data_IF_443035998477
#
_entry.id   IF_443035998477
#
_cell.length_a   1.000
_cell.length_b   1.000
_cell.length_c   1.000
_cell.angle_alpha   90.00
_cell.angle_beta   90.00
_cell.angle_gamma   90.00
#
_symmetry.space_group_name_H-M   'P 1'
#
loop_
_entity.id
_entity.type
_entity.pdbx_description
1 polymer ?
#
# COMPACT_ATOMS: atom_id res chain seq x y z
N UNK A 1 -14.62 17.48 7.17
CA UNK A 1 -13.66 17.12 8.50
C UNK A 1 -12.80 17.72 8.65
N UNK A 2 -11.48 17.79 7.99
CA UNK A 2 -10.09 18.20 7.66
C UNK A 2 -10.22 19.84 7.92
N UNK A 3 -10.80 20.20 7.10
CA UNK A 3 -11.02 21.66 6.84
C UNK A 3 -11.47 22.49 7.51
N UNK A 4 -12.84 21.47 8.45
CA UNK A 4 -13.40 22.04 9.83
C UNK A 4 -12.50 21.92 11.31
N UNK A 5 -11.45 21.48 10.99
CA UNK A 5 -10.56 20.94 12.33
C UNK A 5 -9.22 21.72 11.33
N UNK A 6 -9.12 22.50 10.73
CA UNK A 6 -7.74 22.97 10.22
C UNK A 6 -6.62 22.52 10.41
N UNK A 7 -6.90 21.10 9.57
CA UNK A 7 -5.97 20.41 9.57
C UNK A 7 -4.90 20.80 7.96
N UNK A 8 -3.76 20.99 8.78
CA UNK A 8 -2.77 21.55 7.82
C UNK A 8 -2.09 20.54 6.55
N UNK A 9 -2.46 19.37 7.03
CA UNK A 9 -2.47 18.03 6.22
C UNK A 9 -3.13 16.70 6.47
N UNK A 10 -3.23 15.92 5.65
CA UNK A 10 -4.35 14.95 5.82
C UNK A 10 -3.68 13.55 4.51
N UNK A 11 -4.09 12.55 4.99
CA UNK A 11 -3.65 11.62 4.36
C UNK A 11 -5.08 10.96 3.71
N UNK A 12 -5.43 10.86 2.26
CA UNK A 12 -6.61 9.62 1.78
C UNK A 12 -6.45 8.21 1.62
N UNK A 13 -6.56 7.26 2.41
CA UNK A 13 -6.21 5.90 1.82
C UNK A 13 -7.46 4.92 1.47
N UNK A 14 -6.55 4.31 0.22
CA UNK A 14 -7.52 2.63 0.23
C UNK A 14 -6.73 1.44 0.20
N UNK A 15 -7.63 0.90 0.94
CA UNK A 15 -6.75 -1.12 0.62
C UNK A 15 -7.07 -1.54 -0.60
N UNK A 16 -6.31 -2.66 -1.12
CA UNK A 16 -6.27 -3.74 -1.63
C UNK A 16 -7.32 -4.09 -1.83
N UNK A 17 -7.90 -4.44 -0.65
CA UNK A 17 -9.09 -5.45 -0.92
C UNK A 17 -10.09 -4.40 -0.99
N UNK A 18 -10.23 -2.65 -0.70
CA UNK A 18 -11.11 -2.03 -0.80
C UNK A 18 -11.32 -1.86 -2.49
N UNK A 19 -10.19 -1.91 -3.34
CA UNK A 19 -9.97 -1.36 -4.88
C UNK A 19 -10.63 -2.67 -5.65
N UNK A 20 -10.62 -3.76 -5.10
CA UNK A 20 -11.15 -4.95 -5.44
C UNK A 20 -12.43 -5.27 -5.14
N UNK A 21 -13.55 -4.96 -4.03
CA UNK A 21 -14.51 -5.28 -3.71
C UNK A 21 -15.69 -4.39 -4.39
N UNK A 22 -15.20 -2.96 -4.39
CA UNK A 22 -15.38 -1.88 -5.09
C UNK A 22 -15.13 -1.56 -6.56
N UNK A 23 -13.83 -2.14 -6.84
CA UNK A 23 -14.18 -1.50 -8.42
C UNK A 23 -13.96 -0.56 -8.89
N UNK A 24 -13.07 0.36 -7.73
CA UNK A 24 -12.93 1.38 -7.63
C UNK A 24 -11.27 1.61 -7.81
N UNK A 25 -11.07 1.57 -9.18
CA UNK A 25 -9.23 1.69 -9.45
C UNK A 25 -8.77 3.16 -8.96
N UNK A 26 -7.42 3.12 -8.86
CA UNK A 26 -6.43 4.10 -8.65
C UNK A 26 -6.86 4.99 -8.62
N UNK A 27 -6.97 5.25 -10.39
CA UNK A 27 -7.36 6.66 -10.80
C UNK A 27 -8.63 7.26 -10.79
N UNK A 28 -9.55 6.38 -10.69
CA UNK A 28 -10.86 6.22 -10.29
C UNK A 28 -10.92 7.18 -8.81
N UNK A 29 -10.30 7.02 -7.99
CA UNK A 29 -10.03 7.15 -6.15
C UNK A 29 -9.11 8.38 -6.25
N UNK A 30 -8.53 8.86 -7.03
CA UNK A 30 -7.20 9.99 -7.17
C UNK A 30 -8.61 11.29 -7.40
N UNK A 31 -9.29 10.78 -8.91
CA UNK A 31 -10.31 12.09 -9.66
C UNK A 31 -11.40 12.59 -8.47
N UNK A 32 -12.34 11.61 -7.77
CA UNK A 32 -12.91 11.83 -6.73
C UNK A 32 -12.46 12.31 -5.79
N UNK A 33 -11.32 11.79 -4.92
CA UNK A 33 -10.85 12.46 -4.14
C UNK A 33 -10.02 13.88 -4.28
N UNK A 34 -9.68 14.64 -5.38
CA UNK A 34 -9.13 15.64 -6.03
C UNK A 34 -10.74 16.96 -5.92
N UNK A 35 -11.02 15.81 -6.75
CA UNK A 35 -12.91 16.66 -6.92
C UNK A 35 -13.42 16.84 -5.34
N UNK A 36 -13.18 16.02 -4.77
CA UNK A 36 -14.28 16.81 -3.63
C UNK A 36 -13.20 17.92 -2.80
N UNK A 37 -12.30 17.22 -2.87
CA UNK A 37 -11.21 18.92 -1.94
C UNK A 37 -11.32 20.18 -2.67
N UNK A 38 -11.51 19.89 -4.07
CA UNK A 38 -11.94 21.30 -5.06
C UNK A 38 -13.28 21.72 -4.57
N UNK A 39 -14.27 21.12 -4.45
CA UNK A 39 -15.43 20.94 -4.35
C UNK A 39 -15.13 21.89 -2.87
N UNK A 40 -14.82 21.42 -1.50
CA UNK A 40 -15.02 21.74 0.06
C UNK A 40 -13.96 22.81 -0.38
N UNK A 41 -13.25 23.39 -1.21
CA UNK A 41 -12.47 24.08 -1.22
C UNK A 41 -11.23 24.55 -0.29
N UNK A 42 -10.53 22.94 -0.37
CA UNK A 42 -9.29 22.71 0.55
C UNK A 42 -8.19 23.10 -0.63
N UNK A 43 -7.18 23.58 -0.23
CA UNK A 43 -5.83 24.55 -0.37
C UNK A 43 -4.35 24.04 0.14
N UNK A 44 -4.87 22.67 1.14
CA UNK A 44 -3.81 22.04 1.70
C UNK A 44 -3.35 21.25 0.75
N UNK A 45 -1.99 20.25 1.06
CA UNK A 45 -1.21 19.50 0.43
C UNK A 45 -2.40 17.74 0.49
N UNK A 46 -2.72 17.70 -0.64
CA UNK A 46 -3.53 16.14 -0.52
C UNK A 46 -2.83 14.59 -0.48
N UNK A 47 -2.42 13.77 0.38
CA UNK A 47 -1.45 12.76 0.23
C UNK A 47 -2.43 11.66 0.11
N UNK A 48 -2.25 10.51 -0.97
CA UNK A 48 -2.98 9.45 -1.49
C UNK A 48 -2.06 8.28 -1.53
N UNK A 49 -2.65 7.24 -0.56
CA UNK A 49 -1.91 6.07 -0.06
C UNK A 49 -2.57 5.30 -0.46
N UNK A 50 -1.43 4.37 -0.70
CA UNK A 50 -2.06 2.56 -1.10
C UNK A 50 -1.77 1.99 0.71
N UNK A 51 -2.55 1.51 0.89
CA UNK A 51 -3.31 1.08 2.53
C UNK A 51 -3.11 -0.50 2.32
N UNK A 52 -2.63 -1.27 2.82
CA UNK A 52 -2.29 -2.49 2.98
C UNK A 52 -2.53 -2.99 1.56
N UNK A 53 -1.34 -3.11 0.63
CA UNK A 53 -1.28 -3.88 -0.49
C UNK A 53 -0.90 -4.94 0.02
N UNK A 54 -1.36 -5.67 0.47
CA UNK A 54 -1.05 -6.83 0.91
C UNK A 54 -1.10 -7.87 0.25
N UNK A 55 -0.18 -8.92 0.66
CA UNK A 55 0.18 -10.04 -0.17
C UNK A 55 -1.16 -11.06 0.62
N UNK A 56 -1.49 -11.87 -0.68
CA UNK A 56 -2.97 -12.81 0.11
C UNK A 56 -1.77 -14.05 0.68
N UNK A 57 -2.16 -14.32 1.96
CA UNK A 57 -1.01 -15.54 2.17
C UNK A 57 -1.81 -16.80 1.14
N UNK A 58 -3.39 -17.12 0.82
CA UNK A 58 -3.59 -18.27 0.74
C UNK A 58 -3.05 -18.39 -1.13
N UNK A 59 -3.54 -17.50 -1.68
CA UNK A 59 -3.05 -17.17 -3.35
C UNK A 59 -1.23 -17.68 -3.17
N UNK A 60 -0.38 -16.73 -2.21
CA UNK A 60 1.07 -17.47 -1.97
C UNK A 60 1.56 -18.08 -1.80
N UNK A 61 0.95 -19.03 -1.04
CA UNK A 61 0.89 -20.26 -0.58
C UNK A 61 0.70 -21.45 -2.14
N UNK A 62 -0.47 -20.78 -3.21
CA UNK A 62 -0.26 -21.66 -4.35
C UNK A 62 0.63 -21.49 -5.05
N UNK A 63 0.99 -19.92 -5.29
CA UNK A 63 1.58 -19.38 -6.20
C UNK A 63 2.29 -18.31 -5.77
N UNK A 64 3.64 -18.36 -5.27
CA UNK A 64 4.40 -16.95 -4.77
C UNK A 64 4.27 -15.94 -5.73
N UNK A 65 4.72 -16.69 -7.21
CA UNK A 65 5.74 -15.37 -8.14
C UNK A 65 3.98 -14.82 -8.32
N UNK A 66 2.81 -15.67 -8.73
CA UNK A 66 1.72 -15.01 -9.37
C UNK A 66 1.11 -13.77 -8.42
N UNK A 67 1.25 -14.05 -6.92
CA UNK A 67 0.54 -13.81 -6.25
C UNK A 67 1.68 -12.02 -5.75
N UNK A 68 2.98 -11.92 -5.84
CA UNK A 68 3.74 -10.91 -5.43
C UNK A 68 3.83 -10.14 -7.34
N UNK A 69 3.54 -10.27 -7.93
CA UNK A 69 3.11 -10.19 -9.11
C UNK A 69 2.19 -9.08 -9.09
N UNK A 70 1.43 -9.85 -8.90
CA UNK A 70 -0.03 -8.88 -8.80
C UNK A 70 -0.31 -7.96 -7.78
N UNK A 71 0.73 -8.06 -6.51
CA UNK A 71 0.50 -6.73 -6.05
C UNK A 71 1.75 -5.32 -6.61
N UNK A 72 2.61 -6.28 -7.54
CA UNK A 72 3.59 -5.54 -8.31
C UNK A 72 2.79 -4.44 -9.41
N UNK A 73 1.88 -5.38 -9.81
CA UNK A 73 0.85 -4.69 -11.14
C UNK A 73 0.43 -3.61 -10.51
N UNK A 74 -0.66 -3.91 -8.90
CA UNK A 74 -1.19 -2.95 -8.40
C UNK A 74 -0.73 -1.23 -8.28
N UNK A 75 0.64 -2.08 -7.57
CA UNK A 75 1.75 -0.48 -7.28
C UNK A 75 2.07 0.06 -8.71
N UNK A 76 1.99 -0.93 -10.11
CA UNK A 76 2.19 -0.09 -10.87
C UNK A 76 1.21 1.20 -11.22
N UNK A 77 -0.17 0.85 -11.33
CA UNK A 77 -1.34 1.28 -11.42
C UNK A 77 -1.71 2.53 -10.23
N UNK A 78 -1.41 2.28 -9.33
CA UNK A 78 -1.41 3.48 -8.20
C UNK A 78 -0.50 4.70 -8.35
N UNK A 79 1.06 4.04 -9.16
CA UNK A 79 1.68 4.96 -8.95
C UNK A 79 1.53 5.79 -10.31
N UNK A 80 1.10 5.13 -11.04
CA UNK A 80 0.54 5.85 -12.02
C UNK A 80 -0.70 6.86 -12.06
N UNK A 81 -1.26 6.31 -11.27
CA UNK A 81 -2.97 7.31 -10.44
C UNK A 81 -2.02 8.60 -9.84
N UNK A 82 -0.47 8.55 -9.06
CA UNK A 82 -0.23 9.58 -8.41
C UNK A 82 -0.33 9.29 -6.69
N UNK A 83 -0.50 7.67 -6.42
CA UNK A 83 -0.28 7.84 -4.81
C UNK A 83 1.11 7.42 -5.27
N UNK A 84 1.62 7.94 -4.12
CA UNK A 84 3.03 8.75 -3.34
C UNK A 84 3.36 8.24 -1.97
N UNK A 85 2.48 7.01 -1.40
CA UNK A 85 2.21 6.83 -0.43
C UNK A 85 2.18 4.87 -0.63
N UNK A 86 2.51 3.93 -0.11
CA UNK A 86 2.38 2.70 -0.72
C UNK A 86 2.84 2.04 0.62
N UNK A 87 1.68 1.15 1.64
CA UNK A 87 2.42 0.64 2.21
C UNK A 87 2.32 -0.73 2.03
N UNK A 88 3.38 -1.43 1.86
CA UNK A 88 3.76 -2.70 1.39
C UNK A 88 3.57 -3.81 2.52
N UNK A 89 2.38 -4.50 2.57
CA UNK A 89 1.79 -5.49 3.40
C UNK A 89 2.26 -7.15 3.09
N UNK A 90 2.70 -7.45 3.73
CA UNK A 90 3.41 -9.21 3.61
C UNK A 90 3.41 -9.59 5.10
N UNK A 91 2.99 -8.95 5.81
CA UNK A 91 2.79 -9.50 7.72
C UNK A 91 1.95 -10.56 7.39
N UNK A 92 0.99 -10.87 6.73
CA UNK A 92 0.54 -12.43 6.15
C UNK A 92 1.06 -13.61 6.44
N UNK A 93 2.31 -13.41 5.86
CA UNK A 93 3.31 -15.06 5.10
C UNK A 93 4.24 -14.60 6.88
N UNK A 94 3.88 -14.10 7.85
CA UNK A 94 4.50 -14.69 9.07
C UNK A 94 3.97 -15.99 9.60
N UNK A 95 5.44 -16.59 9.82
CA UNK A 95 5.19 -18.18 10.24
C UNK A 95 5.71 -18.56 11.71
N UNK A 96 4.37 -18.62 12.61
CA UNK A 96 4.48 -18.90 14.06
C UNK A 96 4.97 -19.82 14.63
N UNK A 97 4.87 -21.35 13.58
CA UNK A 97 5.47 -22.10 13.74
C UNK A 97 7.12 -22.65 14.22
N UNK A 98 8.04 -21.47 13.80
CA UNK A 98 9.34 -21.34 13.48
C UNK A 98 10.08 -21.28 14.96
N UNK A 99 11.21 -21.58 15.66
CA UNK A 99 11.49 -21.31 16.78
C UNK A 99 12.09 -20.31 17.37
N UNK A 100 12.64 -19.01 16.05
CA UNK A 100 12.76 -17.84 16.27
C UNK A 100 12.25 -16.32 15.48
N UNK A 101 12.33 -15.64 16.16
CA UNK A 101 11.26 -14.14 15.79
C UNK A 101 11.74 -14.07 14.62
N UNK A 102 12.86 -13.93 14.40
CA UNK A 102 13.88 -14.23 12.20
C UNK A 102 13.26 -14.87 11.41
N UNK A 103 13.30 -16.16 12.34
CA UNK A 103 13.04 -17.21 10.95
C UNK A 103 11.15 -17.10 10.80
N UNK A 104 10.09 -16.64 12.06
CA UNK A 104 8.88 -16.56 12.00
C UNK A 104 8.39 -15.39 10.91
N UNK A 105 9.14 -14.19 11.11
CA UNK A 105 9.37 -13.18 9.92
C UNK A 105 10.01 -13.18 8.49
N UNK A 106 11.03 -14.49 8.67
CA UNK A 106 11.47 -13.92 7.22
C UNK A 106 10.95 -13.72 6.02
N UNK A 107 9.83 -14.76 5.59
CA UNK A 107 8.82 -14.40 4.23
C UNK A 107 8.18 -13.03 4.35
N UNK A 108 8.13 -12.73 5.85
CA UNK A 108 7.58 -11.05 5.52
C UNK A 108 8.74 -10.32 5.65
N UNK A 109 9.71 -10.31 5.75
CA UNK A 109 10.85 -9.02 5.17
C UNK A 109 11.56 -9.11 4.28
N UNK A 110 11.76 -10.74 3.74
CA UNK A 110 12.32 -11.19 2.37
C UNK A 110 11.19 -10.27 0.70
N UNK A 111 9.78 -11.05 1.34
CA UNK A 111 9.02 -10.57 0.12
C UNK A 111 8.69 -8.57 0.69
N UNK A 112 9.26 -8.18 1.15
CA UNK A 112 8.59 -6.99 1.72
C UNK A 112 9.66 -6.23 0.87
N UNK A 113 11.26 -6.68 1.06
CA UNK A 113 12.53 -5.95 0.54
C UNK A 113 11.90 -6.13 -1.03
N UNK A 114 11.70 -7.83 -1.95
CA UNK A 114 10.90 -7.34 -3.37
C UNK A 114 10.66 -6.55 -3.72
N UNK A 115 9.13 -6.61 -3.37
CA UNK A 115 8.17 -5.34 -3.55
C UNK A 115 8.93 -3.87 -2.98
N UNK A 116 9.60 -3.83 -2.21
CA UNK A 116 10.24 -2.05 -1.92
C UNK A 116 11.01 -1.81 -3.51
N UNK A 117 11.67 -3.02 -3.42
CA UNK A 117 12.62 -2.43 -4.53
C UNK A 117 12.16 -2.12 -5.85
N UNK A 118 11.23 -3.00 -6.27
CA UNK A 118 10.17 -3.04 -7.53
C UNK A 118 9.53 -1.47 -6.94
N UNK A 119 8.98 -0.87 -6.15
CA UNK A 119 8.46 0.58 -5.90
C UNK A 119 9.43 1.11 -6.27
N UNK A 120 10.50 1.30 -5.66
CA UNK A 120 11.94 2.47 -5.65
C UNK A 120 12.24 2.44 -7.50
N UNK A 121 12.19 1.27 -8.27
CA UNK A 121 12.38 0.91 -9.36
C UNK A 121 11.19 1.75 -10.09
N UNK A 122 10.22 2.08 -9.70
CA UNK A 122 8.80 2.27 -10.19
C UNK A 122 8.95 4.52 -10.31
N UNK A 123 9.49 4.72 -9.51
CA UNK A 123 9.51 6.34 -8.82
C UNK A 123 9.62 6.70 -10.07
N UNK A 124 8.36 7.97 -10.24
CA UNK A 124 8.55 8.81 -10.67
C UNK A 124 9.98 10.15 -10.60
N UNK A 125 10.45 10.55 -11.92
CA UNK A 125 11.69 11.71 -11.71
C UNK A 125 11.09 12.64 -10.62
N UNK A 126 12.00 12.52 -9.41
CA UNK A 126 11.85 13.25 -8.63
C UNK A 126 11.09 13.46 -7.47
N UNK A 127 10.45 11.87 -7.61
CA UNK A 127 9.52 11.70 -6.61
C UNK A 127 10.18 10.76 -5.76
N UNK A 128 10.27 10.28 -4.45
CA UNK A 128 10.48 9.81 -3.60
C UNK A 128 9.08 8.91 -3.18
N UNK A 129 8.77 8.09 -3.24
CA UNK A 129 7.54 7.22 -2.56
C UNK A 129 7.99 7.08 -1.28
N UNK A 130 7.04 7.21 0.02
CA UNK A 130 6.59 6.80 0.95
C UNK A 130 6.42 5.45 1.33
N UNK A 131 6.84 4.43 2.08
CA UNK A 131 6.61 3.51 1.88
C UNK A 131 7.17 2.68 3.09
N UNK A 132 5.20 2.37 3.52
CA UNK A 132 5.42 1.84 4.48
C UNK A 132 5.56 -0.32 5.02
N UNK A 133 5.34 -0.31 5.57
CA UNK A 133 5.65 -2.26 6.22
C UNK A 133 5.23 -2.69 7.19
N UNK A 134 4.45 -3.59 7.47
CA UNK A 134 3.97 -4.17 8.39
C UNK A 134 4.62 -5.10 9.34
N UNK A 135 4.56 -5.41 10.89
CA UNK A 135 5.12 -6.57 11.48
C UNK A 135 3.95 -7.30 12.15
N UNK A 136 3.97 -8.68 11.13
CA UNK A 136 2.88 -9.63 11.65
C UNK A 136 3.24 -9.98 12.82
N UNK A 137 1.79 -10.74 14.01
CA UNK A 137 1.84 -11.53 14.64
C UNK A 137 2.89 -11.47 15.87
N UNK A 138 3.70 -10.79 16.02
CA UNK A 138 4.29 -10.36 17.18
C UNK A 138 3.86 -10.32 18.73
N UNK A 139 4.67 -11.25 19.58
CA UNK A 139 4.41 -10.92 20.85
C UNK A 139 2.93 -11.82 21.52
N UNK A 140 2.33 -13.09 21.13
CA UNK A 140 1.61 -13.95 21.34
C UNK A 140 2.17 -14.99 22.10
#
# INVERSE_FOLDING_TARGET
TAKKLDAGAFILEIARSEIAYTEQRPAEYVSVMLAAAIREGYRGPVFIQGDHFQVNHKKYAVDPVTEVNAVKALVTEAVAAGFYNIDVDTSTLVDLSKPTLAEQQRLNYEVCVDITRFVRAAEPKGITISIGGEIGEVGT
#
